data_IF_467932875579
#
_entry.id   IF_467932875579
#
_cell.length_a   1.000
_cell.length_b   1.000
_cell.length_c   1.000
_cell.angle_alpha   90.00
_cell.angle_beta   90.00
_cell.angle_gamma   90.00
#
_symmetry.space_group_name_H-M   'P 1'
#
loop_
_entity.id
_entity.type
_entity.pdbx_description
1 polymer ?
#
# COMPACT_ATOMS: atom_id res chain seq x y z
N UNK A 1 -4.80 20.01 -9.35
CA UNK A 1 -3.82 20.09 -8.99
C UNK A 1 -2.55 18.14 -9.09
N UNK A 2 -1.26 17.98 -9.52
CA UNK A 2 -0.99 16.78 -9.81
C UNK A 2 -1.02 15.69 -8.60
N UNK A 3 -1.35 14.70 -8.72
CA UNK A 3 -1.66 14.11 -7.28
C UNK A 3 0.34 13.65 -7.29
N UNK A 4 1.27 13.13 -8.11
CA UNK A 4 2.54 13.56 -7.90
C UNK A 4 3.13 14.82 -6.76
N UNK A 5 2.94 15.99 -7.34
CA UNK A 5 3.04 17.26 -6.86
C UNK A 5 2.80 17.21 -5.19
N UNK A 6 1.96 16.57 -4.66
CA UNK A 6 1.12 16.85 -3.65
C UNK A 6 2.11 15.74 -2.21
N UNK A 7 2.63 14.70 -3.17
CA UNK A 7 3.45 13.41 -2.65
C UNK A 7 4.55 13.84 -2.33
N UNK A 8 5.36 14.60 -3.34
CA UNK A 8 6.04 15.54 -2.76
C UNK A 8 6.31 16.89 -2.45
N UNK A 9 5.77 17.04 -2.13
CA UNK A 9 5.36 18.47 -1.23
C UNK A 9 5.53 18.07 0.27
N UNK A 10 4.66 16.43 0.50
CA UNK A 10 4.72 15.98 1.92
C UNK A 10 6.01 15.32 2.24
N UNK A 11 6.95 15.25 1.34
CA UNK A 11 8.03 14.64 1.58
C UNK A 11 8.90 15.18 1.69
N UNK A 12 9.00 16.48 0.84
CA UNK A 12 9.88 17.76 1.61
C UNK A 12 9.49 18.39 2.58
N UNK A 13 8.46 18.58 3.16
CA UNK A 13 8.04 19.20 4.37
C UNK A 13 8.66 18.06 5.47
N UNK A 14 8.42 17.06 5.18
CA UNK A 14 9.20 15.95 6.21
C UNK A 14 10.53 15.75 6.79
N UNK A 15 11.47 16.08 5.70
CA UNK A 15 12.48 15.70 5.18
C UNK A 15 13.26 17.31 6.00
N UNK A 16 12.74 18.24 5.93
CA UNK A 16 12.93 19.60 6.29
C UNK A 16 12.78 19.36 7.67
N UNK A 17 11.82 18.80 8.08
CA UNK A 17 12.08 18.39 9.26
C UNK A 17 12.96 17.54 10.35
N UNK A 18 13.41 16.74 9.27
CA UNK A 18 14.13 15.91 10.08
C UNK A 18 15.79 15.86 9.44
N UNK A 19 16.27 17.00 8.51
CA UNK A 19 17.40 17.62 8.50
C UNK A 19 18.09 18.46 9.32
N UNK A 20 17.32 18.72 10.83
CA UNK A 20 17.62 19.72 11.97
C UNK A 20 18.10 18.78 12.73
N UNK A 21 18.68 18.53 13.40
CA UNK A 21 19.67 18.16 14.69
C UNK A 21 19.87 18.87 16.02
N UNK A 22 18.44 18.65 16.38
CA UNK A 22 17.94 19.38 17.92
C UNK A 22 18.08 20.85 18.23
N UNK A 23 17.27 21.18 19.05
CA UNK A 23 15.79 20.64 18.60
C UNK A 23 15.08 21.57 17.52
N UNK A 24 15.39 21.19 16.45
CA UNK A 24 14.70 21.66 15.28
C UNK A 24 12.89 22.25 15.79
N UNK A 25 12.61 22.71 16.20
CA UNK A 25 10.91 23.24 17.23
C UNK A 25 10.93 24.74 16.17
N UNK A 26 10.13 24.33 15.04
CA UNK A 26 10.02 25.42 14.01
C UNK A 26 8.48 26.03 13.99
N UNK A 27 8.28 26.82 14.26
CA UNK A 27 6.83 27.48 13.72
C UNK A 27 6.85 27.58 12.54
N UNK A 28 5.24 28.08 12.36
CA UNK A 28 4.85 27.72 10.70
C UNK A 28 5.51 28.33 9.40
N UNK A 29 5.89 29.90 10.75
CA UNK A 29 6.17 31.25 9.89
C UNK A 29 7.78 30.89 9.38
N UNK A 30 8.34 29.91 10.34
CA UNK A 30 9.68 29.62 9.89
C UNK A 30 9.69 28.30 9.04
N UNK A 31 8.88 27.09 8.24
CA UNK A 31 9.10 26.41 7.86
C UNK A 31 8.15 27.43 6.42
N UNK A 32 7.21 27.96 6.85
CA UNK A 32 7.09 28.65 5.46
C UNK A 32 7.62 29.24 4.81
N UNK A 33 8.63 30.54 5.64
CA UNK A 33 9.98 30.83 5.33
C UNK A 33 10.69 30.41 4.08
N UNK A 34 11.45 28.91 4.27
CA UNK A 34 12.27 28.03 3.99
C UNK A 34 11.94 27.49 3.07
N UNK A 35 10.11 26.66 2.71
CA UNK A 35 9.90 26.27 1.77
C UNK A 35 8.43 27.34 1.35
N UNK A 36 8.57 28.52 0.95
CA UNK A 36 8.44 29.69 0.12
C UNK A 36 7.96 28.77 -1.44
N UNK A 37 9.12 28.50 -2.09
CA UNK A 37 9.12 28.21 -3.38
C UNK A 37 8.25 26.63 -3.40
N UNK A 38 7.85 26.21 -2.44
CA UNK A 38 7.11 24.41 -2.71
C UNK A 38 5.94 24.72 -1.88
N UNK A 39 5.19 25.66 -1.04
CA UNK A 39 3.83 25.55 -0.70
C UNK A 39 3.78 27.01 -0.03
N UNK A 40 2.38 27.56 -0.23
CA UNK A 40 1.94 29.03 0.76
C UNK A 40 1.36 28.01 2.08
N UNK A 41 0.95 29.39 2.82
CA UNK A 41 0.84 29.17 4.35
C UNK A 41 -0.23 27.55 4.58
N UNK A 42 -1.42 28.21 3.50
CA UNK A 42 -2.86 27.47 3.85
C UNK A 42 -2.35 26.06 3.43
N UNK A 43 -1.91 25.81 1.98
CA UNK A 43 -1.16 24.23 2.26
C UNK A 43 0.16 23.74 2.79
N UNK A 44 0.34 24.70 3.91
CA UNK A 44 1.60 24.01 4.60
C UNK A 44 0.99 23.46 5.89
N UNK A 45 -0.38 24.04 6.31
CA UNK A 45 -0.90 23.78 7.45
C UNK A 45 -1.40 22.60 7.05
N UNK A 46 -2.78 22.25 5.62
CA UNK A 46 -3.08 21.10 5.21
C UNK A 46 -2.09 19.94 5.12
N UNK A 47 -0.83 20.33 5.05
CA UNK A 47 0.51 18.91 4.35
C UNK A 47 0.67 18.90 6.31
N UNK A 48 1.07 20.04 6.99
CA UNK A 48 1.34 19.48 8.79
C UNK A 48 0.58 19.02 9.61
N UNK A 49 -1.14 19.33 9.16
CA UNK A 49 -1.95 18.58 10.03
C UNK A 49 -2.19 17.13 9.57
N UNK A 50 -2.15 16.65 7.92
CA UNK A 50 -1.95 15.49 7.41
C UNK A 50 -0.64 14.74 7.93
N UNK A 51 0.46 15.28 8.06
CA UNK A 51 1.64 14.76 8.67
C UNK A 51 1.40 13.95 10.20
N UNK A 52 0.68 15.62 10.71
CA UNK A 52 0.47 15.25 12.40
C UNK A 52 -0.29 13.98 12.43
N UNK A 53 -1.73 13.66 11.69
CA UNK A 53 -3.11 12.34 11.70
C UNK A 53 -2.06 11.20 11.17
N UNK A 54 -1.44 11.10 10.54
CA UNK A 54 -0.38 10.00 9.88
C UNK A 54 0.68 9.31 10.87
N UNK A 55 0.97 10.31 12.21
CA UNK A 55 1.76 9.97 13.31
C UNK A 55 3.29 10.47 12.96
N UNK A 56 4.03 11.19 11.77
CA UNK A 56 5.13 11.38 11.43
C UNK A 56 5.17 12.88 11.80
N UNK A 57 4.57 13.56 12.34
CA UNK A 57 5.12 14.99 12.83
C UNK A 57 3.77 14.85 13.97
N UNK A 58 4.53 15.74 15.04
CA UNK A 58 3.97 16.11 16.58
C UNK A 58 4.08 17.71 17.03
N UNK A 59 3.51 18.31 17.54
CA UNK A 59 3.44 19.15 17.51
C UNK A 59 3.72 20.09 19.08
N UNK A 60 4.23 21.47 19.67
CA UNK A 60 4.37 21.38 20.58
C UNK A 60 4.02 23.02 20.75
N UNK A 61 3.18 23.16 21.97
CA UNK A 61 2.84 24.72 21.84
C UNK A 61 3.49 25.54 22.84
N UNK A 62 4.16 26.75 22.64
CA UNK A 62 5.08 26.78 23.66
C UNK A 62 4.67 28.40 23.89
N UNK A 63 4.83 28.72 25.23
CA UNK A 63 4.28 30.40 25.27
C UNK A 63 5.74 30.96 24.92
N UNK A 64 5.45 32.15 24.00
CA UNK A 64 6.97 33.46 24.24
C UNK A 64 6.17 34.35 24.83
N UNK A 65 7.10 35.38 25.66
CA UNK A 65 6.91 36.33 25.98
C UNK A 65 7.65 37.35 25.22
N UNK A 66 7.26 38.40 24.30
CA UNK A 66 7.14 39.90 24.12
C UNK A 66 7.45 40.76 24.82
N UNK A 67 8.51 41.17 24.69
CA UNK A 67 8.82 42.82 25.39
C UNK A 67 8.91 43.90 24.26
N UNK A 68 8.21 45.02 24.55
CA UNK A 68 7.88 45.81 23.71
C UNK A 68 7.72 47.07 24.47
N UNK A 69 7.78 48.00 24.07
CA UNK A 69 7.69 50.08 24.41
C UNK A 69 6.85 49.67 25.30
N UNK A 70 5.54 49.60 24.41
CA UNK A 70 4.22 49.65 25.45
C UNK A 70 3.88 48.17 26.65
N UNK A 71 4.73 47.45 27.09
CA UNK A 71 4.55 46.21 27.67
C UNK A 71 5.19 44.82 27.95
N UNK A 72 4.84 43.90 28.83
CA UNK A 72 4.90 42.40 28.38
C UNK A 72 3.70 41.95 27.78
N UNK A 73 3.71 41.09 26.46
CA UNK A 73 2.80 40.26 26.38
C UNK A 73 3.14 38.85 25.34
N UNK A 74 1.74 37.86 26.19
CA UNK A 74 2.36 36.59 26.15
C UNK A 74 1.81 36.15 24.86
N UNK A 75 2.63 35.20 23.95
CA UNK A 75 1.48 34.72 22.59
C UNK A 75 1.93 33.39 22.63
N UNK A 76 1.41 32.40 22.11
CA UNK A 76 1.28 31.02 22.05
C UNK A 76 1.58 30.45 20.83
N UNK A 77 2.89 29.78 20.44
CA UNK A 77 3.25 29.54 19.15
C UNK A 77 3.32 28.02 19.13
N UNK A 78 2.94 27.60 18.03
CA UNK A 78 3.23 26.24 17.63
C UNK A 78 4.50 26.00 17.22
N UNK A 79 4.90 24.98 17.60
CA UNK A 79 6.08 24.41 16.87
C UNK A 79 5.92 22.98 16.30
N UNK A 80 6.38 22.45 15.55
CA UNK A 80 6.60 21.36 14.93
C UNK A 80 7.67 20.23 14.58
N UNK A 81 7.45 19.35 15.00
CA UNK A 81 8.62 18.16 15.22
C UNK A 81 8.63 16.92 14.51
N UNK A 82 9.47 16.14 14.26
CA UNK A 82 9.48 14.62 13.33
C UNK A 82 9.12 13.55 14.54
N UNK A 83 8.69 12.81 14.27
CA UNK A 83 8.61 11.51 15.45
C UNK A 83 9.62 10.78 14.87
N UNK A 84 9.57 9.86 15.62
CA UNK A 84 10.69 8.40 15.29
C UNK A 84 9.94 7.77 14.32
N UNK A 85 8.51 8.11 13.72
CA UNK A 85 8.09 7.26 12.79
C UNK A 85 8.04 8.19 11.63
N UNK A 86 7.94 9.09 11.82
CA UNK A 86 8.31 10.20 10.22
C UNK A 86 9.62 9.84 10.17
N UNK A 87 10.55 9.88 10.91
CA UNK A 87 12.23 9.90 10.46
C UNK A 87 12.26 8.42 9.31
N UNK A 88 12.12 6.87 10.36
CA UNK A 88 11.92 5.87 9.72
C UNK A 88 11.71 6.13 8.40
N UNK A 89 10.34 6.27 8.47
CA UNK A 89 9.31 6.34 7.05
C UNK A 89 10.24 7.04 5.70
N UNK A 90 10.37 8.34 6.09
CA UNK A 90 11.99 8.86 5.02
C UNK A 90 12.66 7.95 4.37
N UNK A 91 13.46 7.06 5.65
CA UNK A 91 14.44 6.08 5.14
C UNK A 91 14.07 5.49 4.35
N UNK A 92 13.21 4.72 4.28
CA UNK A 92 12.70 3.13 4.33
C UNK A 92 11.76 3.44 2.75
N UNK A 93 10.96 4.79 2.86
CA UNK A 93 9.82 4.71 1.31
C UNK A 93 9.69 6.16 0.75
N UNK A 94 8.94 6.88 1.94
CA UNK A 94 8.54 7.83 1.42
C UNK A 94 8.00 7.81 1.01
N UNK A 95 6.36 9.10 0.96
CA UNK A 95 5.24 9.29 0.27
C UNK A 95 5.28 8.63 -0.76
N UNK A 96 5.89 9.47 -1.99
CA UNK A 96 6.64 9.28 -3.51
C UNK A 96 6.62 7.43 -3.45
N UNK A 97 7.58 7.30 -2.99
CA UNK A 97 7.89 5.58 -3.11
C UNK A 97 6.89 4.42 -2.85
N UNK A 98 6.40 4.82 -1.51
CA UNK A 98 5.06 4.24 -1.40
C UNK A 98 4.24 4.04 -2.07
N UNK A 99 3.65 5.33 -2.71
CA UNK A 99 2.49 5.36 -3.43
C UNK A 99 2.57 4.43 -4.75
N UNK A 100 4.04 4.63 -5.68
CA UNK A 100 4.59 3.95 -6.41
C UNK A 100 4.60 2.36 -6.15
N UNK A 101 5.04 2.45 -5.23
CA UNK A 101 4.96 0.72 -4.67
C UNK A 101 3.36 0.07 -4.79
N UNK A 102 2.74 0.72 -3.70
CA UNK A 102 1.66 0.45 -4.30
C UNK A 102 0.74 -0.05 -5.69
N UNK A 103 0.88 1.81 -6.48
CA UNK A 103 0.32 1.21 -7.91
C UNK A 103 0.74 0.16 -8.34
N UNK A 104 2.33 -0.21 -8.54
CA UNK A 104 3.25 -1.46 -8.83
C UNK A 104 2.53 -2.94 -8.37
N UNK A 105 2.20 -2.65 -7.04
CA UNK A 105 1.95 -3.91 -6.81
C UNK A 105 0.23 -4.61 -6.93
N UNK A 106 -0.83 -3.33 -7.05
CA UNK A 106 -2.10 -3.28 -7.55
C UNK A 106 -2.17 -3.74 -9.09
N UNK A 107 -1.43 -3.48 -9.69
CA UNK A 107 -1.10 -3.78 -11.41
C UNK A 107 -0.94 -5.56 -11.19
N UNK A 108 0.66 -5.42 -10.72
CA UNK A 108 0.79 -6.85 -9.94
C UNK A 108 0.08 -7.76 -9.71
N UNK A 109 -0.75 -7.21 -8.90
CA UNK A 109 -2.13 -7.93 -8.52
C UNK A 109 -3.33 -8.35 -9.32
N UNK A 110 -3.54 -7.75 -9.84
CA UNK A 110 -4.91 -7.56 -11.19
C UNK A 110 -3.93 -8.61 -12.66
N UNK A 111 -2.52 -8.37 -12.78
CA UNK A 111 -2.10 -9.10 -13.65
C UNK A 111 -2.11 -10.96 -13.13
N UNK A 112 -2.10 -10.96 -11.83
CA UNK A 112 -2.24 -12.50 -11.53
C UNK A 112 -3.34 -13.18 -11.09
N UNK A 113 -4.33 -11.98 -10.72
CA UNK A 113 -6.05 -12.63 -10.68
C UNK A 113 -6.33 -12.66 -12.37
N UNK A 114 -5.89 -12.52 -13.29
CA UNK A 114 -6.11 -12.73 -14.71
C UNK A 114 -5.59 -14.07 -14.77
N UNK A 115 -4.64 -14.27 -14.30
CA UNK A 115 -3.67 -15.58 -14.48
C UNK A 115 -4.31 -16.81 -14.27
N UNK A 116 -4.93 -16.27 -12.80
CA UNK A 116 -5.80 -17.24 -12.00
C UNK A 116 -6.97 -17.87 -12.72
N UNK A 117 -7.60 -16.92 -13.01
CA UNK A 117 -9.15 -17.23 -13.87
C UNK A 117 -8.76 -17.98 -15.12
N UNK A 118 -7.44 -17.47 -15.75
CA UNK A 118 -7.01 -18.66 -17.16
C UNK A 118 -6.42 -19.84 -16.86
N UNK A 119 -5.71 -20.13 -15.62
CA UNK A 119 -5.75 -21.42 -14.73
C UNK A 119 -6.76 -22.06 -14.54
N UNK A 120 -7.68 -21.66 -13.91
CA UNK A 120 -9.02 -22.13 -13.23
C UNK A 120 -10.16 -23.10 -14.73
N UNK A 121 -9.90 -22.19 -15.88
CA UNK A 121 -10.68 -22.47 -16.85
C UNK A 121 -9.73 -23.69 -17.43
N UNK A 122 -8.63 -23.67 -17.49
CA UNK A 122 -7.74 -24.70 -18.03
C UNK A 122 -7.61 -25.96 -17.10
N UNK A 123 -7.91 -25.50 -16.22
CA UNK A 123 -8.12 -26.83 -14.98
C UNK A 123 -9.35 -27.45 -14.76
N UNK A 124 -10.58 -26.77 -15.06
CA UNK A 124 -12.23 -27.28 -15.30
C UNK A 124 -11.79 -28.16 -16.64
N UNK A 125 -11.28 -27.55 -17.47
CA UNK A 125 -11.65 -28.08 -19.04
C UNK A 125 -10.12 -29.31 -19.38
N UNK A 126 -9.27 -29.28 -18.12
CA UNK A 126 -8.97 -30.78 -18.29
C UNK A 126 -9.43 -31.70 -17.08
N UNK A 127 -10.07 -31.47 -16.27
CA UNK A 127 -10.79 -31.67 -15.57
C UNK A 127 -12.08 -32.80 -16.12
N UNK A 128 -12.87 -32.21 -16.78
CA UNK A 128 -13.99 -32.43 -17.89
C UNK A 128 -13.58 -34.04 -19.18
N UNK A 129 -12.09 -33.46 -19.49
CA UNK A 129 -11.13 -34.32 -19.92
C UNK A 129 -10.79 -35.86 -19.78
N UNK A 130 -10.50 -35.93 -17.80
CA UNK A 130 -10.13 -36.77 -17.27
C UNK A 130 -11.69 -37.56 -16.95
N UNK A 131 -12.68 -36.85 -16.97
CA UNK A 131 -13.85 -37.54 -16.47
C UNK A 131 -14.11 -38.26 -17.74
N UNK A 132 -14.28 -37.72 -18.92
CA UNK A 132 -14.59 -38.54 -19.90
C UNK A 132 -13.82 -39.56 -20.45
N UNK A 133 -12.61 -39.81 -20.10
CA UNK A 133 -11.48 -40.69 -20.55
C UNK A 133 -11.58 -42.07 -19.23
N UNK A 134 -12.39 -41.69 -18.20
CA UNK A 134 -12.54 -42.42 -17.27
C UNK A 134 -13.73 -43.19 -17.34
N UNK A 135 -14.65 -42.36 -17.89
CA UNK A 135 -15.85 -43.03 -18.26
C UNK A 135 -15.94 -43.96 -19.31
N UNK A 136 -14.82 -44.02 -20.26
CA UNK A 136 -14.53 -44.50 -21.29
C UNK A 136 -13.88 -45.89 -21.50
N UNK A 137 -13.00 -45.49 -19.92
CA UNK A 137 -12.26 -46.48 -19.61
C UNK A 137 -13.15 -47.36 -18.89
N UNK A 138 -13.95 -47.16 -18.07
CA UNK A 138 -15.00 -48.01 -17.28
C UNK A 138 -15.67 -48.57 -18.22
N UNK A 139 -16.38 -48.03 -18.80
CA UNK A 139 -17.09 -48.76 -20.13
C UNK A 139 -16.78 -50.09 -20.99
N UNK A 140 -14.99 -49.89 -21.49
CA UNK A 140 -14.33 -50.66 -21.54
C UNK A 140 -13.77 -51.75 -20.99
N UNK A 141 -13.79 -52.07 -20.01
CA UNK A 141 -13.53 -52.73 -18.89
C UNK A 141 -15.07 -53.86 -18.26
N UNK A 142 -16.02 -53.04 -18.47
CA UNK A 142 -17.30 -53.70 -17.72
C UNK A 142 -17.91 -54.60 -19.37
N UNK A 143 -17.28 -54.12 -20.81
CA UNK A 143 -17.36 -54.95 -21.87
C UNK A 143 -16.40 -56.22 -21.38
N UNK A 144 -15.08 -55.86 -21.09
CA UNK A 144 -14.39 -57.48 -21.11
C UNK A 144 -14.82 -58.05 -20.40
N UNK A 145 -15.14 -57.23 -18.77
CA UNK A 145 -15.74 -58.52 -17.71
C UNK A 145 -16.79 -59.35 -18.68
N UNK A 146 -17.94 -58.69 -19.10
CA UNK A 146 -18.91 -59.25 -19.69
C UNK A 146 -18.22 -60.56 -20.80
N UNK A 147 -17.49 -59.87 -21.26
CA UNK A 147 -17.26 -61.03 -22.48
C UNK A 147 -16.46 -62.03 -21.63
N UNK A 148 -15.39 -62.24 -20.40
CA UNK A 148 -14.91 -63.38 -20.33
C UNK A 148 -15.72 -64.03 -19.29
N UNK A 149 -16.58 -63.72 -18.69
CA UNK A 149 -17.99 -63.88 -17.91
C UNK A 149 -19.05 -65.02 -19.26
N UNK A 150 -19.20 -64.14 -20.52
CA UNK A 150 -20.15 -65.14 -21.33
C UNK A 150 -19.21 -66.37 -21.69
N UNK A 151 -18.11 -66.07 -22.10
CA UNK A 151 -17.17 -67.15 -22.14
C UNK A 151 -16.71 -68.30 -21.31
N UNK A 152 -16.94 -68.11 -20.24
CA UNK A 152 -16.78 -68.59 -18.71
C UNK A 152 -17.72 -69.81 -19.20
N UNK A 153 -18.79 -69.19 -18.77
CA UNK A 153 -20.26 -69.62 -18.97
C UNK A 153 -20.58 -70.69 -20.10
N UNK A 154 -20.11 -70.14 -21.53
CA UNK A 154 -20.39 -71.13 -22.85
C UNK A 154 -19.11 -72.38 -22.44
N UNK A 155 -18.52 -72.25 -21.96
CA UNK A 155 -17.41 -73.77 -22.17
C UNK A 155 -17.87 -74.43 -20.96
N UNK A 156 -18.79 -74.35 -19.70
CA UNK A 156 -18.92 -74.97 -18.44
C UNK A 156 -20.38 -75.63 -18.76
N UNK A 157 -20.79 -74.94 -19.66
CA UNK A 157 -22.21 -75.96 -20.57
C UNK A 157 -23.44 -75.64 -19.16
N UNK A 158 -23.62 -74.73 -19.00
CA UNK A 158 -24.91 -74.32 -17.67
C UNK A 158 -26.16 -73.45 -18.65
#
# INVERSE_FOLDING_TARGET
MNKNTLLQKLDSVLIYLEQQKQPPIRSISEISRDLISLTNESELLLILNKLISDGYAQFEDRQVVYVDEEGEYTSKIRYYIITFDGRFFILTSGYVKENKSISYNSARMDTLKVDQIKRDKSIKNLTVWIAIASCIAGIYYLIEIYKEFYSFFYHHGL
#
